data_IF_418207433679
#
_entry.id   IF_418207433679
#
_cell.length_a   1.000
_cell.length_b   1.000
_cell.length_c   1.000
_cell.angle_alpha   90.00
_cell.angle_beta   90.00
_cell.angle_gamma   90.00
#
_symmetry.space_group_name_H-M   'P 1'
#
loop_
_entity.id
_entity.type
_entity.pdbx_description
1 polymer ?
#
# COMPACT_ATOMS: atom_id res chain seq x y z
N UNK A 1 -11.40 -20.71 22.75
CA UNK A 1 -10.28 -20.29 21.90
C UNK A 1 -9.05 -20.54 23.24
N UNK A 2 -7.48 -20.78 22.42
CA UNK A 2 -6.60 -20.39 23.29
C UNK A 2 -6.31 -18.83 23.74
N UNK A 3 -6.09 -18.82 25.33
CA UNK A 3 -5.63 -17.39 25.56
C UNK A 3 -3.96 -17.01 24.52
N UNK A 4 -2.97 -17.93 24.28
CA UNK A 4 -2.28 -18.49 23.47
C UNK A 4 -2.70 -17.55 21.91
N UNK A 5 -3.48 -18.22 21.39
CA UNK A 5 -4.12 -18.06 20.19
C UNK A 5 -5.31 -16.56 19.83
N UNK A 6 -5.51 -16.53 20.43
CA UNK A 6 -6.15 -15.22 21.17
C UNK A 6 -5.04 -13.62 20.68
N UNK A 7 -4.02 -14.04 21.72
CA UNK A 7 -2.90 -13.53 21.24
C UNK A 7 -2.15 -12.76 20.03
N UNK A 8 -2.10 -14.52 19.60
CA UNK A 8 -1.38 -14.15 17.96
C UNK A 8 -2.41 -13.61 16.97
N UNK A 9 -3.21 -13.72 16.88
CA UNK A 9 -4.35 -12.83 16.35
C UNK A 9 -4.32 -11.43 16.40
N UNK A 10 -4.40 -11.08 17.57
CA UNK A 10 -4.74 -9.83 17.62
C UNK A 10 -3.12 -8.79 17.70
N UNK A 11 -1.86 -9.85 17.37
CA UNK A 11 -0.60 -9.10 17.14
C UNK A 11 -1.13 -9.50 15.64
N UNK A 12 -1.52 -10.30 14.82
CA UNK A 12 -1.37 -10.36 13.21
C UNK A 12 -2.23 -9.00 12.92
N UNK A 13 -3.39 -8.47 13.60
CA UNK A 13 -4.60 -7.53 13.47
C UNK A 13 -3.59 -6.34 13.28
N UNK A 14 -2.98 -6.24 14.38
CA UNK A 14 -2.07 -4.80 14.47
C UNK A 14 -0.78 -5.10 13.54
N UNK A 15 -0.48 -6.06 13.39
CA UNK A 15 0.58 -6.15 12.35
C UNK A 15 0.14 -5.29 10.77
N UNK A 16 -0.78 -6.43 10.36
CA UNK A 16 -1.45 -5.85 8.95
C UNK A 16 -2.09 -4.30 9.23
N UNK A 17 -2.39 -3.55 10.42
CA UNK A 17 -3.09 -2.47 10.44
C UNK A 17 -1.55 -1.31 10.46
N UNK A 18 -0.07 -1.87 10.58
CA UNK A 18 0.83 -1.32 10.18
C UNK A 18 1.23 -1.62 9.26
N UNK A 19 1.03 -2.49 8.42
CA UNK A 19 1.56 -2.79 7.26
C UNK A 19 1.00 -1.45 6.04
N UNK A 20 -0.31 -1.49 6.14
CA UNK A 20 -1.32 -0.62 5.53
C UNK A 20 -0.90 0.43 5.27
N UNK A 21 -0.85 0.90 6.96
CA UNK A 21 -0.05 2.94 6.86
C UNK A 21 0.95 2.59 6.87
N UNK A 22 2.05 2.25 6.49
CA UNK A 22 3.67 2.20 6.22
C UNK A 22 3.19 2.06 4.13
N UNK A 23 2.54 0.96 3.78
CA UNK A 23 2.41 1.26 2.37
C UNK A 23 1.37 2.53 1.78
N UNK A 24 0.42 2.98 3.02
CA UNK A 24 0.01 4.25 2.24
C UNK A 24 1.26 5.60 2.23
N UNK A 25 2.12 5.39 3.00
CA UNK A 25 3.04 6.67 2.93
C UNK A 25 4.20 6.76 1.78
N UNK A 26 3.91 5.61 1.45
CA UNK A 26 4.91 5.36 0.04
C UNK A 26 4.26 6.20 -1.03
N UNK A 27 2.60 6.46 -1.07
CA UNK A 27 1.98 7.04 -2.14
C UNK A 27 2.64 8.44 -2.51
N UNK A 28 3.23 8.56 -3.72
CA UNK A 28 3.76 10.06 -3.69
C UNK A 28 2.95 11.26 -3.78
N UNK A 29 1.92 11.27 -3.93
CA UNK A 29 0.93 12.14 -4.28
C UNK A 29 -0.17 12.42 -2.94
N UNK A 30 -0.19 13.15 -2.57
CA UNK A 30 -0.35 13.23 -1.18
C UNK A 30 -2.40 12.95 -0.70
N UNK A 31 -3.42 13.31 -1.92
CA UNK A 31 -4.52 12.64 -1.28
C UNK A 31 -4.67 11.26 -1.59
N UNK A 32 -3.96 10.70 -2.16
CA UNK A 32 -3.53 9.01 -2.49
C UNK A 32 -3.18 8.88 -1.15
N UNK A 33 -2.49 9.13 -0.48
CA UNK A 33 -1.59 8.94 0.83
C UNK A 33 -2.76 8.95 2.39
N UNK A 34 -3.60 10.43 2.19
CA UNK A 34 -4.32 10.44 3.56
C UNK A 34 -4.86 9.87 2.99
N UNK A 35 -5.96 9.68 1.80
CA UNK A 35 -7.50 9.25 1.84
C UNK A 35 -7.16 7.53 2.44
N UNK A 36 -5.70 7.08 1.76
CA UNK A 36 -5.44 5.68 2.59
C UNK A 36 -5.80 5.58 3.74
N UNK A 37 -4.66 6.41 4.72
CA UNK A 37 -4.38 6.55 5.95
C UNK A 37 -5.96 6.97 6.58
N UNK A 38 -6.53 7.47 5.70
CA UNK A 38 -8.11 8.02 6.42
C UNK A 38 -8.36 7.04 6.53
N UNK A 39 -8.94 5.73 5.48
CA UNK A 39 -9.37 4.30 4.93
C UNK A 39 -8.97 3.50 6.22
N UNK A 40 -7.91 3.04 6.17
CA UNK A 40 -7.45 2.27 6.98
C UNK A 40 -7.70 2.86 8.55
N UNK A 41 -7.54 3.80 8.82
CA UNK A 41 -7.97 3.91 10.37
C UNK A 41 -9.43 3.96 10.78
N UNK A 42 -10.58 4.39 9.67
CA UNK A 42 -11.67 4.43 9.90
C UNK A 42 -12.23 2.96 9.74
N UNK A 43 -11.43 1.43 8.86
CA UNK A 43 -11.82 0.47 8.75
C UNK A 43 -11.62 -0.18 9.93
N UNK A 44 -9.90 0.38 10.84
CA UNK A 44 -10.09 -0.44 12.04
C UNK A 44 -10.82 0.35 12.84
N UNK A 45 -11.41 0.71 13.27
CA UNK A 45 -12.03 1.89 14.23
C UNK A 45 -13.34 1.54 14.75
N UNK A 46 -13.95 1.33 13.23
CA UNK A 46 -15.17 0.64 12.78
C UNK A 46 -15.62 -1.08 13.17
N UNK A 47 -14.40 -1.68 13.26
CA UNK A 47 -14.72 -3.45 13.79
C UNK A 47 -13.85 -3.34 14.60
N UNK A 48 -13.19 -2.27 16.09
CA UNK A 48 -12.12 -2.39 16.98
C UNK A 48 -13.16 -3.88 18.12
N UNK A 49 -14.24 -3.70 17.99
CA UNK A 49 -15.27 -4.27 19.03
C UNK A 49 -15.65 -5.52 18.27
N UNK A 50 -15.44 -6.06 17.17
CA UNK A 50 -15.52 -7.35 16.03
C UNK A 50 -14.90 -8.53 17.39
N UNK A 51 -16.08 -9.35 17.29
CA UNK A 51 -16.07 -10.71 18.24
C UNK A 51 -16.23 -11.86 17.61
N UNK A 52 -16.48 -11.87 16.64
CA UNK A 52 -17.09 -12.82 15.73
C UNK A 52 -15.97 -13.27 15.02
N UNK A 53 -14.88 -14.84 15.62
CA UNK A 53 -13.79 -14.96 14.61
C UNK A 53 -14.06 -15.10 13.26
N UNK A 54 -15.17 -15.64 12.61
CA UNK A 54 -15.48 -15.60 11.49
C UNK A 54 -15.45 -14.34 10.72
N UNK A 55 -15.72 -13.45 11.12
CA UNK A 55 -16.46 -11.89 11.12
C UNK A 55 -14.64 -10.97 10.73
N UNK A 56 -13.96 -11.61 12.05
CA UNK A 56 -12.52 -10.78 12.00
C UNK A 56 -11.68 -11.51 11.08
N UNK A 57 -11.58 -12.91 10.85
CA UNK A 57 -11.48 -13.47 9.62
C UNK A 57 -11.18 -12.83 8.46
N UNK A 58 -12.63 -12.29 7.82
CA UNK A 58 -12.93 -12.39 6.69
C UNK A 58 -12.27 -10.54 6.36
N UNK A 59 -12.53 -10.01 7.21
CA UNK A 59 -11.83 -8.39 7.77
C UNK A 59 -10.29 -8.59 8.17
N UNK A 60 -9.53 -9.42 8.28
CA UNK A 60 -7.87 -9.73 7.77
C UNK A 60 -8.01 -9.69 6.36
N UNK A 61 -8.53 -11.21 5.78
CA UNK A 61 -8.23 -11.54 4.33
C UNK A 61 -8.81 -9.92 3.61
N UNK A 62 -9.76 -9.62 3.91
CA UNK A 62 -10.13 -7.79 3.29
C UNK A 62 -8.64 -7.25 3.21
N UNK A 63 -8.57 -6.79 4.47
CA UNK A 63 -7.15 -6.14 4.85
C UNK A 63 -5.74 -6.51 4.25
N UNK A 64 -5.29 -7.85 3.94
CA UNK A 64 -4.78 -8.18 2.94
C UNK A 64 -4.58 -8.00 1.63
N UNK A 65 -6.01 -8.13 0.85
CA UNK A 65 -5.92 -7.46 -0.27
C UNK A 65 -6.03 -6.58 -0.67
N UNK A 66 -6.68 -5.23 0.48
CA UNK A 66 -6.34 -4.17 0.19
C UNK A 66 -4.24 -3.51 0.20
N UNK A 67 -4.46 -4.36 0.98
CA UNK A 67 -2.63 -3.72 0.84
C UNK A 67 -1.95 -4.77 -0.10
N UNK A 68 -2.75 -5.81 -0.98
CA UNK A 68 -1.64 -6.62 -1.75
C UNK A 68 -2.57 -5.42 -2.88
N UNK A 69 -3.43 -4.68 -3.13
CA UNK A 69 -4.03 -3.42 -4.63
C UNK A 69 -2.63 -2.39 -4.46
N UNK A 70 -2.56 -1.84 -2.56
CA UNK A 70 -2.24 -1.09 -2.64
C UNK A 70 -0.09 -0.76 -2.96
N UNK A 71 0.05 -2.16 -2.65
CA UNK A 71 1.89 -2.25 -3.51
C UNK A 71 1.81 -2.72 -4.85
N UNK A 72 0.59 -3.31 -5.28
CA UNK A 72 0.62 -3.12 -6.99
C UNK A 72 0.11 -1.87 -7.56
N UNK A 73 -0.57 -1.09 -6.98
CA UNK A 73 -0.62 0.00 -7.56
C UNK A 73 0.71 1.16 -8.00
N UNK A 74 1.01 1.12 -6.32
CA UNK A 74 2.53 1.82 -6.15
C UNK A 74 3.63 0.79 -7.23
N UNK A 75 3.33 0.19 -7.68
CA UNK A 75 4.61 -0.81 -8.08
C UNK A 75 4.46 -0.38 -9.38
N UNK A 76 3.27 -0.25 -10.26
CA UNK A 76 2.95 -0.44 -11.65
C UNK A 76 3.35 1.54 -11.69
N UNK A 77 3.08 2.72 -11.20
CA UNK A 77 3.09 3.45 -10.80
C UNK A 77 4.79 4.00 -10.71
N UNK A 78 5.83 3.56 -10.07
CA UNK A 78 7.15 3.38 -10.11
C UNK A 78 7.47 2.78 -11.97
N UNK A 79 7.25 1.88 -12.01
CA UNK A 79 7.61 1.16 -13.32
C UNK A 79 7.26 2.43 -14.48
N UNK A 80 6.13 2.87 -14.55
CA UNK A 80 5.43 3.69 -15.74
C UNK A 80 6.85 4.98 -15.21
N UNK A 81 7.11 6.10 -14.47
CA UNK A 81 8.04 6.42 -14.04
C UNK A 81 9.18 6.60 -14.79
N UNK A 82 10.14 5.04 -14.35
CA UNK A 82 11.08 4.81 -14.80
C UNK A 82 10.86 4.67 -16.38
N UNK A 83 9.91 4.14 -17.20
CA UNK A 83 9.90 4.28 -18.47
C UNK A 83 10.07 5.73 -19.10
N UNK A 84 9.38 6.59 -18.31
CA UNK A 84 8.95 7.65 -18.94
C UNK A 84 10.29 8.77 -18.49
N UNK A 85 11.04 8.29 -17.84
CA UNK A 85 12.61 9.08 -17.27
C UNK A 85 13.71 8.33 -18.16
N UNK A 86 13.33 7.36 -18.71
CA UNK A 86 14.30 6.73 -19.79
C UNK A 86 14.31 7.50 -20.76
N UNK A 87 12.86 7.39 -21.60
CA UNK A 87 12.37 8.24 -22.62
C UNK A 87 12.80 9.35 -22.72
N UNK A 88 12.95 10.70 -21.84
CA UNK A 88 13.91 11.20 -21.67
C UNK A 88 15.21 11.40 -21.40
N UNK A 89 15.75 10.91 -21.43
CA UNK A 89 17.44 10.30 -20.91
C UNK A 89 17.74 10.42 -22.69
N UNK A 90 17.45 9.58 -23.55
CA UNK A 90 16.86 9.21 -25.01
C UNK A 90 17.26 10.38 -25.33
N UNK A 91 16.26 10.92 -25.19
CA UNK A 91 15.93 11.95 -25.98
C UNK A 91 16.85 13.24 -26.16
N UNK A 92 17.52 13.56 -24.79
CA UNK A 92 18.68 14.62 -24.80
C UNK A 92 19.69 13.93 -25.07
N UNK A 93 20.44 12.61 -25.19
CA UNK A 93 21.67 11.96 -26.28
C UNK A 93 21.25 12.01 -27.37
N UNK A 94 20.37 12.01 -28.41
CA UNK A 94 20.32 12.17 -29.29
C UNK A 94 20.10 13.98 -29.75
N UNK A 95 19.77 14.19 -28.77
CA UNK A 95 19.93 15.76 -29.28
C UNK A 95 21.47 16.65 -28.99
N UNK A 96 21.70 16.34 -28.16
CA UNK A 96 23.40 15.98 -28.07
C UNK A 96 24.22 16.09 -29.49
N UNK A 97 23.83 14.82 -29.74
CA UNK A 97 24.96 14.30 -31.01
C UNK A 97 24.42 14.99 -32.31
N UNK A 98 23.29 15.51 -32.45
CA UNK A 98 22.98 16.41 -33.43
C UNK A 98 23.38 17.52 -34.07
N UNK A 99 23.54 18.22 -32.88
CA UNK A 99 24.54 19.47 -32.52
C UNK A 99 25.86 19.95 -32.46
N UNK A 100 26.61 18.69 -32.47
CA UNK A 100 28.26 18.47 -32.82
C UNK A 100 28.92 18.15 -34.17
N UNK A 101 27.72 18.30 -35.29
CA UNK A 101 28.30 18.16 -36.80
C UNK A 101 28.11 19.17 -37.43
#
# INVERSE_FOLDING_TARGET
MSLSAARSEAAQVLSLYRQLLRQAEHFPAYNFREYAKRRTRDAFREHRGETDPRRVQELVQRGLKELQVMRQDLANRTKRQAIIGNFYQTDRAANKANTAG
#
